data_IF_348507752643
#
_entry.id   IF_348507752643
#
_cell.length_a   1.000
_cell.length_b   1.000
_cell.length_c   1.000
_cell.angle_alpha   90.00
_cell.angle_beta   90.00
_cell.angle_gamma   90.00
#
_symmetry.space_group_name_H-M   'P 1'
#
loop_
_entity.id
_entity.type
_entity.pdbx_description
1 polymer ?
#
# COMPACT_ATOMS: atom_id res chain seq x y z
N UNK A 1 43.39 7.07 14.17
CA UNK A 1 44.17 5.84 12.75
C UNK A 1 42.51 5.62 12.75
N UNK A 2 41.73 5.71 11.64
CA UNK A 2 40.43 5.22 10.89
C UNK A 2 40.84 4.18 9.97
N UNK A 3 40.85 2.87 11.22
CA UNK A 3 40.91 1.41 10.29
C UNK A 3 40.70 0.82 9.41
N UNK A 4 40.63 1.20 7.92
CA UNK A 4 40.31 1.64 7.10
C UNK A 4 39.56 -0.10 6.53
N UNK A 5 38.81 -0.65 7.10
CA UNK A 5 38.59 -1.92 6.66
C UNK A 5 38.58 -2.01 5.02
N UNK A 6 39.47 -3.35 4.81
CA UNK A 6 39.58 -4.02 3.00
C UNK A 6 38.30 -4.33 2.59
N UNK A 7 37.99 -4.52 1.34
CA UNK A 7 36.75 -4.81 0.45
C UNK A 7 36.18 -6.55 1.49
N UNK A 8 37.48 -6.88 1.20
CA UNK A 8 37.16 -8.61 1.80
C UNK A 8 36.46 -8.90 3.16
N UNK A 9 37.12 -7.74 3.99
CA UNK A 9 36.31 -7.68 5.76
C UNK A 9 35.07 -7.65 5.58
N UNK A 10 34.69 -6.19 4.43
CA UNK A 10 33.23 -5.95 5.10
C UNK A 10 32.30 -6.72 4.01
N UNK A 11 32.77 -7.42 3.03
CA UNK A 11 32.05 -8.93 2.42
C UNK A 11 31.96 -10.06 3.35
N UNK A 12 32.84 -9.97 4.92
CA UNK A 12 32.90 -11.31 5.13
C UNK A 12 31.67 -10.51 6.66
N UNK A 13 31.78 -9.78 7.40
CA UNK A 13 31.07 -8.51 8.11
C UNK A 13 29.84 -8.63 7.78
N UNK A 14 29.36 -8.39 6.11
CA UNK A 14 28.28 -8.65 5.82
C UNK A 14 27.48 -9.93 5.82
N UNK A 15 28.10 -10.86 5.78
CA UNK A 15 28.27 -12.59 5.57
C UNK A 15 27.08 -12.97 7.28
N UNK A 16 28.23 -12.70 8.08
CA UNK A 16 28.37 -12.75 9.32
C UNK A 16 26.62 -11.99 10.05
N UNK A 17 26.62 -10.44 9.45
CA UNK A 17 25.04 -9.88 10.04
C UNK A 17 24.12 -10.72 9.36
N UNK A 18 24.34 -11.06 8.12
CA UNK A 18 23.43 -12.28 7.45
C UNK A 18 22.92 -13.19 8.34
N UNK A 19 23.73 -13.88 9.08
CA UNK A 19 23.56 -15.07 9.93
C UNK A 19 23.50 -14.72 11.11
N UNK A 20 23.52 -13.55 11.75
CA UNK A 20 22.54 -12.95 13.02
C UNK A 20 21.52 -12.80 12.59
N UNK A 21 20.34 -12.04 11.35
CA UNK A 21 19.79 -11.69 10.86
C UNK A 21 19.16 -13.21 10.91
N UNK A 22 19.41 -14.21 10.29
CA UNK A 22 19.00 -15.27 9.73
C UNK A 22 18.20 -16.34 11.51
N UNK A 23 19.48 -16.09 12.38
CA UNK A 23 19.26 -16.45 13.96
C UNK A 23 18.02 -15.82 14.17
N UNK A 24 18.48 -14.65 14.32
CA UNK A 24 16.89 -13.85 14.93
C UNK A 24 16.03 -13.70 14.49
N UNK A 25 15.88 -14.01 13.31
CA UNK A 25 14.41 -14.40 12.36
C UNK A 25 13.45 -15.68 13.09
N UNK A 26 14.45 -16.78 13.41
CA UNK A 26 14.26 -17.81 14.04
C UNK A 26 13.18 -17.96 15.09
N UNK A 27 14.21 -17.31 16.02
CA UNK A 27 14.30 -16.70 17.32
C UNK A 27 12.82 -15.88 17.44
N UNK A 28 12.43 -15.47 16.34
CA UNK A 28 11.40 -13.99 16.54
C UNK A 28 11.54 -12.90 16.50
N UNK A 29 12.68 -12.53 17.14
CA UNK A 29 13.24 -11.24 17.23
C UNK A 29 13.08 -10.09 16.13
N UNK A 30 12.06 -9.63 15.27
CA UNK A 30 11.86 -9.49 14.22
C UNK A 30 12.86 -8.36 14.28
N UNK A 31 12.63 -6.97 14.96
CA UNK A 31 13.63 -5.89 15.28
C UNK A 31 14.85 -5.70 15.33
N UNK A 32 15.40 -7.06 15.48
CA UNK A 32 16.62 -7.14 15.71
C UNK A 32 16.97 -7.87 14.22
N UNK A 33 16.64 -8.79 13.68
CA UNK A 33 16.58 -9.03 12.30
C UNK A 33 17.02 -8.35 11.48
N UNK A 34 16.01 -7.31 11.31
CA UNK A 34 15.65 -5.76 10.19
C UNK A 34 17.08 -5.17 10.30
N UNK A 35 17.29 -4.91 11.88
CA UNK A 35 18.67 -4.46 12.08
C UNK A 35 20.03 -4.80 11.53
N UNK A 36 20.20 -6.25 11.37
CA UNK A 36 20.92 -6.93 11.27
C UNK A 36 21.03 -7.05 9.69
N UNK A 37 20.29 -7.45 8.85
CA UNK A 37 19.87 -7.07 7.69
C UNK A 37 20.13 -5.93 6.78
N UNK A 38 19.31 -4.41 7.50
CA UNK A 38 19.76 -3.30 7.20
C UNK A 38 21.73 -3.45 7.17
N UNK A 39 22.39 -3.75 7.99
CA UNK A 39 23.35 -3.50 8.38
C UNK A 39 24.48 -3.91 7.37
N UNK A 40 23.67 -5.32 7.38
CA UNK A 40 24.14 -5.87 5.77
C UNK A 40 24.33 -5.23 4.59
N UNK A 41 23.14 -5.13 4.40
CA UNK A 41 22.84 -4.24 3.17
C UNK A 41 23.44 -2.89 2.82
N UNK A 42 24.07 -2.04 4.19
CA UNK A 42 24.73 -0.99 3.93
C UNK A 42 26.49 -1.27 3.62
N UNK A 43 26.83 -2.29 4.12
CA UNK A 43 28.34 -3.18 4.41
C UNK A 43 28.60 -3.12 2.75
N UNK A 44 27.31 -4.09 2.00
CA UNK A 44 27.24 -4.07 0.66
C UNK A 44 27.17 -3.41 -0.38
N UNK A 45 26.38 -2.16 0.09
CA UNK A 45 26.29 -1.12 -0.69
C UNK A 45 27.74 -0.17 -0.52
N UNK A 46 28.12 -0.01 0.51
CA UNK A 46 29.12 1.18 0.90
C UNK A 46 30.41 0.32 0.09
N UNK A 47 30.54 -0.56 -0.74
CA UNK A 47 31.36 -1.65 -1.30
C UNK A 47 31.45 -1.06 -2.96
N UNK A 48 29.98 -0.48 -3.00
CA UNK A 48 30.05 0.42 -4.08
C UNK A 48 30.75 1.60 -4.08
N UNK A 49 31.96 1.55 -4.33
CA UNK A 49 32.89 3.08 -4.45
C UNK A 49 32.05 4.21 -5.46
N UNK A 50 32.03 3.18 -6.61
CA UNK A 50 31.26 4.09 -7.46
C UNK A 50 30.00 4.40 -7.27
N UNK A 51 29.16 4.00 -6.62
CA UNK A 51 27.57 4.40 -6.72
C UNK A 51 27.57 5.74 -5.23
N UNK A 52 28.25 5.44 -4.70
CA UNK A 52 28.63 6.69 -3.81
C UNK A 52 29.23 8.15 -4.12
N UNK A 53 29.84 7.98 -5.18
CA UNK A 53 30.35 9.33 -5.90
C UNK A 53 29.24 9.92 -6.67
N UNK A 54 28.16 8.85 -7.38
CA UNK A 54 27.18 9.46 -8.14
C UNK A 54 26.66 10.27 -7.11
N UNK A 55 26.18 10.70 -5.88
CA UNK A 55 25.17 10.54 -4.92
C UNK A 55 25.75 12.12 -5.04
N UNK A 56 26.76 12.71 -4.82
CA UNK A 56 27.18 13.98 -4.99
C UNK A 56 27.68 14.53 -2.95
N UNK A 57 27.61 13.27 -2.58
CA UNK A 57 28.64 13.49 -1.43
C UNK A 57 30.25 12.81 -1.25
N UNK A 58 30.83 13.26 -2.53
CA UNK A 58 32.45 13.17 -2.29
C UNK A 58 32.83 14.80 -2.48
N UNK A 59 33.33 14.68 -1.04
CA UNK A 59 34.56 16.27 -0.59
C UNK A 59 35.31 16.21 -1.69
N UNK A 60 35.79 17.25 -1.96
CA UNK A 60 37.01 17.24 -2.93
C UNK A 60 38.26 16.71 -3.01
N UNK A 61 38.94 16.58 -4.15
CA UNK A 61 39.93 15.62 -4.62
C UNK A 61 40.99 15.50 -4.00
N UNK A 62 41.77 14.01 -3.42
CA UNK A 62 42.85 14.11 -3.12
C UNK A 62 44.31 14.18 -4.03
N UNK A 63 45.09 13.93 -3.92
CA UNK A 63 46.35 13.88 -5.47
C UNK A 63 46.92 12.98 -5.61
N UNK A 64 47.24 12.82 -6.97
CA UNK A 64 47.16 11.63 -8.10
C UNK A 64 48.43 10.75 -7.81
N UNK A 65 48.54 10.67 -6.02
CA UNK A 65 49.56 9.17 -5.77
C UNK A 65 48.74 8.26 -5.13
N UNK A 66 47.71 7.45 -5.50
CA UNK A 66 47.34 6.03 -5.00
C UNK A 66 46.11 5.52 -5.55
N UNK A 67 46.18 5.32 -7.22
CA UNK A 67 45.40 4.91 -7.82
C UNK A 67 46.14 3.75 -8.50
N UNK A 68 45.87 2.84 -6.79
CA UNK A 68 45.83 1.29 -7.33
C UNK A 68 45.17 0.53 -6.42
N UNK A 69 43.71 0.94 -6.25
CA UNK A 69 42.85 -0.53 -6.38
C UNK A 69 41.58 0.02 -7.15
N UNK A 70 41.76 -0.53 -8.38
CA UNK A 70 40.69 -0.76 -9.00
C UNK A 70 40.07 -2.56 -9.04
N UNK A 71 39.51 -2.11 -7.77
CA UNK A 71 38.13 -3.09 -7.61
C UNK A 71 37.35 -2.95 -8.71
N UNK A 72 37.62 -3.55 -10.00
CA UNK A 72 37.17 -4.04 -10.92
C UNK A 72 36.25 -4.73 -10.43
N UNK A 73 35.09 -4.90 -10.04
CA UNK A 73 34.16 -6.01 -9.49
C UNK A 73 33.92 -6.46 -10.75
N UNK A 74 34.24 -7.61 -10.58
CA UNK A 74 34.34 -8.86 -11.64
C UNK A 74 33.19 -8.99 -12.11
N UNK A 75 32.44 -8.88 -13.06
CA UNK A 75 30.94 -9.05 -13.61
C UNK A 75 30.38 -10.57 -13.01
N UNK A 76 31.08 -11.21 -12.45
CA UNK A 76 30.45 -12.70 -11.84
C UNK A 76 30.48 -12.49 -9.93
N UNK A 77 31.16 -11.03 -9.64
CA UNK A 77 30.93 -11.04 -8.45
C UNK A 77 29.51 -9.59 -8.05
N UNK A 78 29.61 -9.01 -8.88
CA UNK A 78 28.39 -8.17 -9.20
C UNK A 78 27.39 -8.61 -8.75
N UNK A 79 26.96 -10.10 -9.71
CA UNK A 79 26.03 -10.72 -10.27
C UNK A 79 25.61 -11.26 -8.69
N UNK A 80 27.03 -12.37 -8.07
CA UNK A 80 27.09 -13.06 -6.49
C UNK A 80 25.95 -11.71 -5.65
N UNK A 81 26.59 -10.75 -5.34
CA UNK A 81 26.17 -9.47 -4.65
C UNK A 81 25.09 -8.68 -5.10
N UNK A 82 24.64 -8.79 -6.02
CA UNK A 82 22.63 -8.40 -6.66
C UNK A 82 21.65 -9.45 -6.24
N UNK A 83 22.24 -11.09 -6.55
CA UNK A 83 21.48 -11.93 -5.87
C UNK A 83 21.41 -12.03 -4.45
N UNK A 84 22.63 -11.99 -3.61
CA UNK A 84 22.72 -11.83 -1.93
C UNK A 84 21.79 -10.79 -1.83
N UNK A 85 21.66 -9.56 -2.32
CA UNK A 85 21.44 -8.44 -2.20
C UNK A 85 19.62 -8.41 -2.13
N UNK A 86 19.26 -9.13 -3.19
CA UNK A 86 17.83 -9.51 -3.61
C UNK A 86 17.52 -10.57 -2.66
N UNK A 87 18.02 -11.64 -1.94
CA UNK A 87 17.52 -12.64 -0.77
C UNK A 87 17.35 -11.73 0.23
N UNK A 88 18.32 -10.73 0.40
CA UNK A 88 17.92 -9.85 1.77
C UNK A 88 16.79 -8.99 1.87
N UNK A 89 16.64 -8.17 0.53
CA UNK A 89 15.47 -7.60 0.22
C UNK A 89 14.26 -8.59 0.70
N UNK A 90 14.10 -9.31 -0.24
CA UNK A 90 13.00 -10.41 0.29
C UNK A 90 13.01 -10.74 1.35
N UNK A 91 13.75 -11.14 2.48
CA UNK A 91 13.93 -11.70 3.73
C UNK A 91 13.51 -10.69 4.62
N UNK A 92 13.64 -9.13 4.27
CA UNK A 92 13.55 -7.92 5.24
C UNK A 92 11.81 -7.80 4.83
N UNK A 93 11.21 -8.18 3.55
CA UNK A 93 9.98 -8.03 3.43
C UNK A 93 8.90 -8.46 4.28
N UNK A 94 9.53 -10.06 4.81
CA UNK A 94 8.96 -10.84 5.29
C UNK A 94 9.05 -10.58 6.72
N UNK A 95 10.02 -9.64 7.30
CA UNK A 95 10.45 -9.51 8.75
C UNK A 95 9.05 -8.19 8.62
N UNK A 96 9.13 -7.17 8.29
CA UNK A 96 7.98 -5.71 8.04
C UNK A 96 6.98 -6.28 7.98
N UNK A 97 6.11 -7.27 7.24
CA UNK A 97 4.83 -8.18 7.34
C UNK A 97 5.24 -8.69 8.54
N UNK A 98 5.85 -9.52 9.35
CA UNK A 98 5.57 -9.81 10.61
C UNK A 98 5.14 -8.60 11.32
N UNK A 99 6.13 -7.25 11.41
CA UNK A 99 6.27 -6.16 12.25
C UNK A 99 4.92 -5.23 12.03
N UNK A 100 3.61 -6.09 11.67
CA UNK A 100 2.73 -4.94 10.31
C UNK A 100 3.09 -4.03 10.20
N UNK A 101 4.08 -3.68 9.75
CA UNK A 101 4.45 -2.48 9.17
C UNK A 101 4.40 -2.27 7.41
N UNK A 102 3.23 -2.48 6.70
CA UNK A 102 2.57 -2.34 5.12
C UNK A 102 3.17 -1.41 4.95
N UNK A 103 3.51 -0.49 4.74
CA UNK A 103 4.36 0.65 3.84
C UNK A 103 5.46 -0.16 3.66
N UNK A 104 6.67 -0.29 4.77
CA UNK A 104 7.84 -0.70 4.57
C UNK A 104 7.76 -2.26 3.52
N UNK A 105 6.49 -2.99 3.99
CA UNK A 105 6.71 -4.55 3.88
C UNK A 105 6.14 -3.60 2.05
N UNK A 106 5.53 -3.17 1.55
CA UNK A 106 5.23 -3.17 0.14
C UNK A 106 6.85 -2.59 -0.59
N UNK A 107 7.55 -1.47 -0.20
CA UNK A 107 7.98 -1.11 -0.72
C UNK A 107 9.67 -1.58 -0.51
N UNK A 108 9.51 -2.47 0.31
CA UNK A 108 11.02 -3.63 0.41
C UNK A 108 10.63 -4.76 -0.72
N UNK A 109 9.21 -5.47 -1.14
CA UNK A 109 9.06 -6.59 -1.80
C UNK A 109 8.58 -5.69 -3.41
N UNK A 110 8.90 -4.28 -3.42
CA UNK A 110 8.79 -3.60 -4.60
C UNK A 110 10.29 -4.09 -4.95
N UNK A 111 11.61 -3.35 -4.33
CA UNK A 111 12.55 -3.36 -4.33
C UNK A 111 13.17 -4.51 -5.17
N UNK A 112 12.15 -5.58 -4.36
CA UNK A 112 12.53 -7.50 -4.06
C UNK A 112 12.02 -7.62 -5.85
N UNK A 113 11.22 -7.62 -6.40
CA UNK A 113 10.48 -7.48 -7.57
C UNK A 113 11.31 -6.65 -8.55
N UNK A 114 11.31 -5.06 -8.71
CA UNK A 114 12.42 -4.64 -9.66
C UNK A 114 13.28 -5.38 -10.12
N UNK A 115 13.87 -6.07 -8.81
CA UNK A 115 15.55 -6.72 -9.42
C UNK A 115 15.24 -8.25 -9.83
N UNK A 116 13.87 -8.87 -9.46
CA UNK A 116 13.55 -10.33 -10.12
C UNK A 116 11.81 -10.23 -9.67
N UNK A 117 11.14 -9.84 -10.99
CA UNK A 117 9.94 -9.88 -11.44
C UNK A 117 9.41 -11.47 -10.94
N UNK A 118 9.98 -12.35 -11.30
CA UNK A 118 9.54 -13.99 -11.36
C UNK A 118 9.81 -14.19 -9.95
N UNK A 119 9.58 -13.32 -8.60
CA UNK A 119 9.89 -13.64 -7.33
C UNK A 119 8.25 -13.38 -6.85
N UNK A 120 8.13 -14.77 -7.01
CA UNK A 120 6.24 -14.88 -6.25
C UNK A 120 6.03 -15.16 -5.14
N UNK A 121 6.93 -15.33 -4.40
CA UNK A 121 6.85 -15.20 -2.59
C UNK A 121 6.95 -13.32 -2.32
N UNK A 122 7.94 -12.52 -3.05
CA UNK A 122 7.61 -11.18 -2.74
C UNK A 122 6.59 -10.50 -3.27
N UNK A 123 5.87 -10.93 -4.27
CA UNK A 123 4.62 -10.47 -4.92
C UNK A 123 3.48 -11.00 -4.28
N UNK A 124 3.64 -12.01 -3.34
CA UNK A 124 2.78 -12.29 -2.58
C UNK A 124 2.71 -11.61 -1.10
N UNK A 125 3.60 -11.39 -0.71
CA UNK A 125 3.62 -10.46 0.40
C UNK A 125 3.59 -9.09 0.01
N UNK A 126 3.76 -8.62 -1.18
CA UNK A 126 3.16 -7.00 -1.62
C UNK A 126 1.46 -7.24 -1.34
N UNK A 127 1.05 -8.34 -2.25
CA UNK A 127 -0.37 -8.12 -2.12
C UNK A 127 -0.61 -8.27 -0.47
N UNK A 128 -0.25 -8.86 0.35
CA UNK A 128 -0.82 -9.14 1.76
C UNK A 128 -0.49 -7.61 2.19
N UNK A 129 0.74 -6.96 2.10
CA UNK A 129 0.86 -5.90 2.39
C UNK A 129 0.24 -4.82 2.25
N UNK A 130 -0.40 -4.62 0.64
CA UNK A 130 -1.49 -3.76 0.32
C UNK A 130 -2.92 -4.04 1.03
N UNK A 131 -3.37 -5.30 1.03
CA UNK A 131 -4.75 -5.48 1.27
C UNK A 131 -4.71 -4.98 3.30
N UNK A 132 -3.73 -4.97 3.75
CA UNK A 132 -3.82 -4.52 5.34
C UNK A 132 -3.83 -3.12 5.15
N UNK A 133 -3.86 -2.48 3.95
CA UNK A 133 -3.71 -1.02 3.57
C UNK A 133 -4.88 -0.59 3.24
N UNK A 134 -5.91 -1.48 3.26
CA UNK A 134 -6.97 -1.42 2.36
C UNK A 134 -6.85 -1.07 0.59
N UNK A 135 -5.99 -1.57 0.02
CA UNK A 135 -6.07 -1.29 -1.45
C UNK A 135 -6.33 -2.92 -1.78
N UNK A 136 -7.66 -2.76 -1.66
CA UNK A 136 -8.07 -4.27 -1.85
C UNK A 136 -7.83 -4.90 -3.54
N UNK A 137 -8.65 -3.81 -4.15
CA UNK A 137 -8.53 -4.30 -6.06
C UNK A 137 -7.34 -4.42 -6.12
N UNK A 138 -5.85 -3.92 -5.71
CA UNK A 138 -4.69 -3.76 -6.84
C UNK A 138 -4.25 -5.06 -5.72
N UNK A 139 -4.21 -5.31 -4.42
CA UNK A 139 -3.97 -6.64 -3.72
C UNK A 139 -4.62 -8.09 -4.53
N UNK A 140 -6.17 -8.07 -4.94
CA UNK A 140 -6.64 -9.02 -5.70
C UNK A 140 -5.96 -8.92 -6.92
N UNK A 141 -5.72 -7.96 -8.08
CA UNK A 141 -4.89 -7.93 -9.00
C UNK A 141 -3.61 -9.08 -9.16
N UNK A 142 -3.12 -8.61 -7.99
CA UNK A 142 -1.36 -9.31 -7.67
C UNK A 142 -2.00 -10.62 -7.63
N UNK A 143 -2.57 -11.22 -6.99
CA UNK A 143 -2.82 -12.57 -6.36
C UNK A 143 -3.24 -13.30 -7.31
N UNK A 144 -4.58 -12.67 -8.20
CA UNK A 144 -4.59 -13.46 -9.55
C UNK A 144 -3.52 -13.47 -10.45
N UNK A 145 -2.57 -12.65 -10.70
CA UNK A 145 -1.01 -12.70 -11.40
C UNK A 145 0.05 -13.92 -10.76
N UNK A 146 -0.28 -13.88 -9.56
CA UNK A 146 0.48 -14.85 -8.66
C UNK A 146 -0.29 -16.05 -8.84
N UNK A 147 -1.35 -16.58 -9.02
CA UNK A 147 -1.87 -17.75 -9.11
C UNK A 147 -1.93 -18.30 -10.75
N UNK A 148 -1.67 -17.52 -11.58
CA UNK A 148 -1.59 -17.54 -13.11
C UNK A 148 -0.15 -18.12 -13.37
N UNK A 149 0.71 -17.56 -13.04
CA UNK A 149 2.24 -17.38 -12.87
C UNK A 149 2.72 -18.52 -12.09
N UNK A 150 2.07 -19.15 -11.32
CA UNK A 150 2.64 -19.51 -10.29
C UNK A 150 1.61 -20.98 -9.24
N UNK A 151 1.34 -22.42 -9.88
CA UNK A 151 0.89 -23.10 -9.89
C UNK A 151 1.10 -23.75 -8.30
N UNK A 152 2.23 -23.93 -7.86
CA UNK A 152 2.67 -23.95 -6.69
C UNK A 152 2.30 -22.87 -5.21
N UNK A 153 2.44 -21.82 -5.66
CA UNK A 153 1.86 -20.63 -4.92
C UNK A 153 0.25 -20.03 -5.12
N UNK A 154 -0.82 -20.90 -5.94
CA UNK A 154 -1.38 -20.94 -6.13
C UNK A 154 -2.76 -20.88 -4.91
N UNK A 155 -2.34 -21.97 -4.10
CA UNK A 155 -3.30 -22.28 -3.30
C UNK A 155 -3.38 -21.20 -1.96
N UNK A 156 -1.76 -20.94 -2.03
CA UNK A 156 -1.17 -19.79 -0.89
C UNK A 156 -2.61 -18.66 -1.34
N UNK A 157 -2.38 -18.75 -2.50
CA UNK A 157 -3.05 -16.95 -3.66
C UNK A 157 -4.41 -16.92 -2.72
N UNK A 158 -5.27 -18.17 -3.40
CA UNK A 158 -6.91 -18.70 -3.34
C UNK A 158 -7.68 -18.15 -1.86
N UNK A 159 -6.09 -19.30 -1.16
CA UNK A 159 -6.94 -18.64 0.55
C UNK A 159 -6.82 -17.79 1.30
N UNK A 160 -5.70 -16.78 0.20
CA UNK A 160 -5.48 -14.92 0.64
C UNK A 160 -7.32 -14.26 0.02
N UNK A 161 -6.89 -14.67 -1.24
CA UNK A 161 -8.26 -14.10 -2.36
C UNK A 161 -9.54 -14.79 -1.32
N UNK A 162 -9.72 -15.19 -0.85
CA UNK A 162 -10.99 -15.99 -0.04
C UNK A 162 -11.50 -14.82 1.10
N UNK A 163 -9.95 -14.91 1.73
CA UNK A 163 -9.93 -13.87 3.07
C UNK A 163 -10.34 -12.73 2.56
N UNK A 164 -9.71 -11.91 1.56
CA UNK A 164 -9.94 -10.53 1.04
C UNK A 164 -11.40 -10.33 0.59
N UNK A 165 -11.87 -11.34 -0.27
CA UNK A 165 -13.35 -11.13 -0.59
C UNK A 165 -14.51 -11.40 0.30
N UNK A 166 -13.87 -12.12 1.79
CA UNK A 166 -15.16 -11.84 2.99
C UNK A 166 -15.02 -10.79 3.76
N UNK A 167 -13.99 -9.88 3.05
CA UNK A 167 -13.44 -8.39 4.23
C UNK A 167 -13.83 -7.50 3.43
N UNK A 168 -14.15 -7.50 2.03
CA UNK A 168 -14.28 -6.60 1.33
C UNK A 168 -15.90 -6.46 1.24
N UNK A 169 -16.72 -7.85 1.01
CA UNK A 169 -18.35 -7.84 1.65
C UNK A 169 -18.67 -7.42 2.96
N UNK A 170 -17.82 -7.51 3.86
CA UNK A 170 -18.25 -7.34 5.26
C UNK A 170 -17.97 -5.72 5.09
N UNK A 171 -17.00 -4.97 4.55
CA UNK A 171 -16.97 -3.54 4.40
C UNK A 171 -17.56 -2.98 3.53
N UNK A 172 -18.22 -3.53 2.22
CA UNK A 172 -19.44 -2.75 1.64
C UNK A 172 -20.87 -2.96 2.08
N UNK A 173 -21.52 -4.15 2.80
CA UNK A 173 -22.47 -4.57 3.79
C UNK A 173 -22.43 -3.36 4.67
N UNK A 174 -21.13 -2.63 5.88
CA UNK A 174 -20.91 -2.26 6.51
C UNK A 174 -21.19 -0.17 5.96
N UNK A 175 -20.84 -0.14 4.58
CA UNK A 175 -20.90 1.37 3.57
C UNK A 175 -22.11 1.11 3.06
N UNK A 176 -22.89 0.62 2.71
CA UNK A 176 -24.34 0.42 2.52
C UNK A 176 -25.26 0.49 3.66
N UNK A 177 -24.99 0.17 5.09
CA UNK A 177 -26.06 0.35 5.76
C UNK A 177 -25.75 2.01 6.37
N UNK A 178 -24.31 2.15 6.24
CA UNK A 178 -23.97 3.61 6.33
C UNK A 178 -25.13 4.68 5.68
N UNK A 179 -24.94 4.49 4.14
CA UNK A 179 -25.28 5.03 3.42
C UNK A 179 -27.14 5.20 3.63
N UNK A 180 -27.60 3.82 3.99
CA UNK A 180 -29.03 3.94 4.03
C UNK A 180 -29.68 4.42 5.29
N UNK A 181 -28.67 4.77 6.23
CA UNK A 181 -28.74 5.71 7.60
C UNK A 181 -28.77 7.25 7.32
N UNK A 182 -28.14 7.36 6.57
CA UNK A 182 -27.96 8.83 6.08
C UNK A 182 -28.58 9.33 5.01
N UNK A 183 -29.30 8.23 3.78
CA UNK A 183 -30.46 8.40 3.25
C UNK A 183 -31.84 8.58 3.87
N UNK A 184 -32.10 7.78 4.90
CA UNK A 184 -33.45 7.92 5.90
C UNK A 184 -33.07 9.56 6.79
N UNK A 185 -32.59 10.05 6.88
CA UNK A 185 -31.82 11.05 7.89
C UNK A 185 -32.07 12.01 6.77
N UNK A 186 -31.66 11.81 5.88
CA UNK A 186 -31.87 13.13 4.16
C UNK A 186 -33.58 13.31 4.18
N UNK A 187 -34.26 12.23 4.21
CA UNK A 187 -35.30 12.21 3.53
C UNK A 187 -36.70 12.51 4.98
N UNK A 188 -36.18 12.03 6.44
CA UNK A 188 -37.01 12.52 7.23
C UNK A 188 -36.78 14.14 7.85
N UNK A 189 -36.15 15.07 7.21
CA UNK A 189 -35.60 16.22 6.84
C UNK A 189 -36.25 16.51 6.18
N UNK A 190 -37.17 16.44 5.19
CA UNK A 190 -37.97 16.85 4.47
C UNK A 190 -39.40 16.62 4.22
N UNK A 191 -40.12 16.08 5.26
CA UNK A 191 -41.48 16.07 5.20
C UNK A 191 -42.17 17.27 5.42
N UNK A 192 -41.71 18.42 6.08
CA UNK A 192 -42.34 19.60 7.03
C UNK A 192 -42.81 20.92 6.06
N UNK A 193 -41.86 20.58 4.62
CA UNK A 193 -41.96 22.23 3.75
C UNK A 193 -42.92 21.53 2.63
N UNK A 194 -43.07 20.31 2.43
CA UNK A 194 -44.06 20.05 1.02
C UNK A 194 -45.95 20.13 1.52
N UNK A 195 -45.81 19.32 2.71
CA UNK A 195 -47.21 19.47 3.90
C UNK A 195 -47.85 20.98 3.74
N UNK A 196 -46.98 22.13 4.47
CA UNK A 196 -47.60 23.63 4.80
C UNK A 196 -47.96 24.09 3.24
N UNK A 197 -47.42 23.67 1.96
CA UNK A 197 -47.17 24.13 0.66
C UNK A 197 -48.21 23.64 0.23
N UNK A 198 -48.90 22.76 0.31
CA UNK A 198 -50.02 21.66 -0.33
C UNK A 198 -51.44 22.12 0.48
N UNK A 199 -51.43 22.82 2.19
CA UNK A 199 -52.36 23.29 3.00
C UNK A 199 -52.71 25.22 2.30
N UNK A 200 -52.08 25.48 1.63
CA UNK A 200 -51.87 27.03 1.45
C UNK A 200 -52.35 26.95 0.07
N UNK A 201 -52.49 26.10 -1.08
CA UNK A 201 -52.65 25.93 -2.28
C UNK A 201 -53.74 25.81 -2.05
N UNK A 202 -54.61 24.95 -1.27
CA UNK A 202 -55.97 24.01 -1.16
C UNK A 202 -57.03 25.40 -0.50
N UNK A 203 -56.46 25.90 0.26
CA UNK A 203 -57.17 27.30 0.98
C UNK A 203 -57.53 28.14 -0.12
N UNK A 204 -56.36 28.32 -1.33
CA UNK A 204 -56.92 29.74 -2.06
C UNK A 204 -58.14 29.15 -3.30
N UNK A 205 -59.03 27.89 -3.26
CA UNK A 205 -59.86 27.62 -3.76
C UNK A 205 -61.33 28.64 -3.60
N UNK A 206 -61.06 29.55 -4.45
CA UNK A 206 -62.26 30.68 -4.71
C UNK A 206 -63.76 30.10 -4.44
N UNK A 207 -64.44 30.79 -3.48
CA UNK A 207 -65.68 31.51 -3.23
C UNK A 207 -66.56 32.13 -4.20
N UNK A 208 -67.42 30.89 -5.30
CA UNK A 208 -67.71 31.24 -6.26
C UNK A 208 -69.14 32.47 -5.78
N UNK A 209 -69.16 33.95 -5.96
CA UNK A 209 -69.75 34.74 -5.74
C UNK A 209 -71.13 34.44 -6.51
N UNK A 210 -72.35 34.50 -5.85
CA UNK A 210 -73.86 34.23 -6.64
C UNK A 210 -74.12 35.76 -6.35
N UNK A 211 -74.08 36.53 -7.88
CA UNK A 211 -74.80 37.81 -7.93
C UNK A 211 -76.67 37.43 -8.02
N UNK A 212 -76.98 38.17 -6.65
CA UNK A 212 -78.53 37.80 -6.95
C UNK A 212 -78.63 40.03 -7.12
N UNK A 213 -79.07 40.54 -7.80
CA UNK A 213 -79.77 41.86 -8.06
C UNK A 213 -81.14 41.79 -7.72
N UNK A 214 -81.42 43.10 -6.53
CA UNK A 214 -83.29 43.50 -6.34
C UNK A 214 -84.03 44.29 -8.06
N UNK A 215 -84.84 43.76 -7.61
CA UNK A 215 -86.17 44.21 -8.35
C UNK A 215 -86.54 45.71 -8.10
N UNK A 216 -86.81 46.38 -9.24
CA UNK A 216 -87.83 47.53 -8.96
C UNK A 216 -88.22 48.08 -10.39
N UNK A 217 -89.29 47.62 -10.25
CA UNK A 217 -90.66 48.35 -11.22
C UNK A 217 -90.05 48.52 -12.61
N UNK A 218 -91.68 48.30 -13.13
CA UNK A 218 -92.96 49.30 -13.17
C UNK A 218 -94.16 48.73 -14.12
N UNK A 219 -95.36 49.11 -13.88
CA UNK A 219 -96.88 49.64 -15.02
C UNK A 219 -97.10 48.34 -15.83
N UNK A 220 -98.37 48.21 -15.41
CA UNK A 220 -99.39 47.71 -16.88
C UNK A 220 -99.24 48.53 -18.31
N UNK A 221 -99.87 47.11 -18.81
CA UNK A 221 -100.52 47.73 -19.84
C UNK A 221 -101.25 46.03 -20.65
#
# INVERSE_FOLDING_TARGET
MADLQTTAQKVATAKEKKEIADKAFKEGKITEALMAYHGSLMYLLGLDKNALQGLGMGSPAPPPEASSSSSSTSAADAKEKEKTERRYTRNMSACHLKNKNWKRAQETADKALAKNDKNYKAMFRKAKALSEQGYFERAVKLLEDLKSKSPADAALADAELTRLRALDKERERANNKRLKGFLNKAAAQKPDQEEEVIEAIQSAKIEEVLDDEPVASTSSA
#
